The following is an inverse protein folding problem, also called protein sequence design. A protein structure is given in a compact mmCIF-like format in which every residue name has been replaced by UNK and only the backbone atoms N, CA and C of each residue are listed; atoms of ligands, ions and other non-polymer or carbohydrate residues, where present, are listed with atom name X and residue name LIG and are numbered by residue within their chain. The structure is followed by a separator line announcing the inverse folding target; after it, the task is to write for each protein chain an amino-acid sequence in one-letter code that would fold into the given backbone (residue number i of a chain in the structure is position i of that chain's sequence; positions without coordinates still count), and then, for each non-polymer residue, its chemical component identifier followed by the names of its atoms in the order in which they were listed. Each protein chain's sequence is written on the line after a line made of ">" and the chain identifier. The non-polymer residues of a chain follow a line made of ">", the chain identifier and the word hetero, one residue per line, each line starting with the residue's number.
data_IF_660560343968
#
_entry.id   IF_660560343968
#
_cell.length_a   1.000
_cell.length_b   1.000
_cell.length_c   1.000
_cell.angle_alpha   90.00
_cell.angle_beta   90.00
_cell.angle_gamma   90.00
#
_symmetry.space_group_name_H-M   'P 1'
#
loop_
_entity.id
_entity.type
_entity.pdbx_description
1 polymer ?
#
# COMPACT_ATOMS: atom_id res chain seq x y z
N UNK A 1 1.53 -47.30 55.02
CA UNK A 1 0.42 -45.76 54.74
C UNK A 1 1.31 -45.53 53.43
N UNK A 2 0.68 -46.00 52.46
CA UNK A 2 1.38 -45.26 51.46
C UNK A 2 0.59 -44.13 50.29
N UNK A 3 1.03 -43.43 50.29
CA UNK A 3 0.32 -41.99 49.90
C UNK A 3 0.52 -42.01 48.44
N UNK A 4 -0.45 -42.37 47.52
CA UNK A 4 0.03 -42.11 46.07
C UNK A 4 -0.42 -40.61 45.75
N UNK A 5 0.84 -39.91 45.67
CA UNK A 5 0.68 -38.71 44.61
C UNK A 5 -0.09 -38.64 43.22
N UNK A 6 -0.81 -38.19 42.30
CA UNK A 6 -1.61 -38.06 41.85
C UNK A 6 -1.15 -36.39 40.57
N UNK A 7 -0.13 -36.54 39.95
CA UNK A 7 0.09 -35.76 39.28
C UNK A 7 -0.49 -35.22 37.84
N UNK A 8 -1.29 -34.00 38.27
CA UNK A 8 -2.31 -33.28 37.23
C UNK A 8 -1.35 -33.12 35.86
N UNK A 9 -1.23 -33.84 35.04
CA UNK A 9 -0.67 -32.95 33.73
C UNK A 9 -1.81 -32.33 33.07
N UNK A 10 -1.45 -30.60 33.43
CA UNK A 10 -2.32 -29.91 32.60
C UNK A 10 -2.13 -29.79 31.39
N UNK A 11 -2.75 -30.32 30.15
CA UNK A 11 -2.80 -30.50 28.99
C UNK A 11 -3.53 -28.91 28.94
N UNK A 12 -2.14 -27.75 28.51
CA UNK A 12 -2.30 -26.35 27.63
C UNK A 12 -2.88 -26.19 26.49
N UNK A 13 -4.02 -26.12 26.80
CA UNK A 13 -4.55 -25.33 25.15
C UNK A 13 -3.72 -24.08 25.05
N UNK A 14 -3.21 -24.50 23.95
CA UNK A 14 -2.35 -23.73 23.18
C UNK A 14 -3.66 -23.07 22.37
N UNK A 15 -3.95 -21.53 22.79
CA UNK A 15 -4.66 -20.79 21.98
C UNK A 15 -4.40 -20.22 20.80
N UNK A 16 -4.82 -20.97 19.82
CA UNK A 16 -4.16 -20.09 18.19
C UNK A 16 -4.76 -18.62 18.36
N UNK A 17 -3.43 -17.80 18.50
CA UNK A 17 -3.38 -16.37 18.25
C UNK A 17 -4.36 -16.04 16.56
N UNK A 18 -5.11 -15.67 17.03
CA UNK A 18 -6.11 -15.12 16.22
C UNK A 18 -5.17 -13.31 14.88
N UNK A 19 -4.45 -13.80 13.96
CA UNK A 19 -3.19 -13.14 13.49
C UNK A 19 -4.09 -12.12 13.10
N UNK A 20 -5.21 -11.63 12.84
CA UNK A 20 -5.71 -10.65 13.08
C UNK A 20 -6.14 -9.54 14.12
N UNK A 21 -6.51 -10.16 14.90
CA UNK A 21 -6.54 -9.66 16.30
C UNK A 21 -5.36 -9.16 16.92
N UNK A 22 -4.31 -9.80 16.62
CA UNK A 22 -2.42 -9.00 16.79
C UNK A 22 -2.25 -7.84 15.86
N UNK A 23 -2.59 -7.89 14.40
CA UNK A 23 -2.64 -7.02 13.55
C UNK A 23 -3.51 -5.64 13.82
N UNK A 24 -4.61 -5.85 14.75
CA UNK A 24 -5.63 -4.43 14.93
C UNK A 24 -4.74 -4.08 15.99
N UNK A 25 -4.11 -4.87 17.20
CA UNK A 25 -3.35 -4.11 18.34
C UNK A 25 -2.69 -3.31 17.78
N UNK A 26 -1.70 -3.82 16.95
CA UNK A 26 -0.23 -2.78 16.23
C UNK A 26 -1.15 -1.76 15.59
N UNK A 27 -2.62 -1.39 15.71
CA UNK A 27 -2.60 -0.56 14.69
C UNK A 27 -3.00 -0.36 13.14
N UNK A 28 -3.07 -1.63 12.55
CA UNK A 28 -3.34 -2.03 10.99
C UNK A 28 -4.85 -2.33 11.17
N UNK A 29 -5.32 -1.41 10.15
CA UNK A 29 -6.80 -1.80 9.80
C UNK A 29 -6.65 -1.87 8.18
N UNK A 30 -8.30 -2.31 8.10
CA UNK A 30 -8.96 -2.59 6.67
C UNK A 30 -9.45 -1.35 5.99
N UNK A 31 -9.32 -1.05 4.52
CA UNK A 31 -10.62 0.01 3.98
C UNK A 31 -11.39 -1.16 4.12
N UNK A 32 -12.57 -0.27 4.22
CA UNK A 32 -13.90 -0.87 4.52
C UNK A 32 -14.95 -0.92 3.26
N UNK A 33 -14.50 -0.04 2.57
CA UNK A 33 -14.79 0.50 1.25
C UNK A 33 -14.49 0.76 0.07
N UNK A 34 -14.91 0.87 -0.88
CA UNK A 34 -14.56 1.13 -2.21
C UNK A 34 -14.31 2.41 -2.46
N UNK A 35 -13.31 3.46 -2.78
CA UNK A 35 -13.25 4.43 -3.24
C UNK A 35 -12.72 5.89 -2.75
N UNK A 36 -12.98 5.21 -0.74
CA UNK A 36 -12.49 6.44 -0.39
C UNK A 36 -10.85 7.20 -0.18
N UNK A 37 -11.14 8.31 -0.11
CA UNK A 37 -9.75 8.94 -0.01
C UNK A 37 -8.55 8.99 0.91
N UNK A 38 -7.45 8.78 -0.13
CA UNK A 38 -6.23 9.10 1.32
C UNK A 38 -5.44 10.52 0.53
N UNK A 39 -5.08 11.35 1.29
CA UNK A 39 -4.64 12.70 0.86
C UNK A 39 -3.73 13.21 1.47
N UNK A 40 -2.37 13.46 1.11
CA UNK A 40 -1.09 13.49 1.62
C UNK A 40 -1.02 15.06 2.33
N UNK A 41 -2.40 15.54 2.96
CA UNK A 41 -2.46 16.60 4.01
C UNK A 41 -4.36 16.72 4.30
N UNK A 42 -3.83 17.27 5.34
CA UNK A 42 -5.64 16.86 6.15
C UNK A 42 -6.63 18.38 5.48
N UNK A 43 -5.40 19.01 5.33
CA UNK A 43 -6.35 20.20 3.94
C UNK A 43 -7.10 19.68 2.62
N UNK A 44 -5.92 18.88 1.86
CA UNK A 44 -6.42 18.38 0.97
C UNK A 44 -7.97 17.37 0.73
N UNK A 45 -8.11 16.67 2.14
CA UNK A 45 -8.42 15.77 2.45
C UNK A 45 -10.00 16.35 2.94
N UNK A 46 -9.78 16.89 3.64
CA UNK A 46 -11.07 18.44 4.12
C UNK A 46 -11.80 18.92 2.94
N UNK A 47 -10.57 19.25 1.65
CA UNK A 47 -11.23 19.59 0.66
C UNK A 47 -12.39 19.25 -0.76
N UNK A 48 -11.70 17.76 -1.07
CA UNK A 48 -12.14 16.62 -1.46
C UNK A 48 -13.70 16.54 -0.88
N UNK A 49 -13.44 15.99 0.91
CA UNK A 49 -14.86 15.73 1.15
C UNK A 49 -16.09 16.60 1.68
N UNK A 50 -15.20 18.13 1.26
CA UNK A 50 -16.93 19.23 1.68
C UNK A 50 -17.22 19.55 0.29
N UNK A 51 -16.18 19.48 -0.70
CA UNK A 51 -16.51 20.18 -2.14
C UNK A 51 -16.70 18.99 -3.12
N UNK A 52 -16.90 17.72 -2.89
CA UNK A 52 -16.84 16.80 -4.00
C UNK A 52 -17.41 17.00 -5.12
N UNK A 53 -16.75 17.50 -6.34
CA UNK A 53 -17.32 17.35 -7.37
C UNK A 53 -16.06 16.81 -8.47
N UNK A 54 -17.25 15.95 -9.76
CA UNK A 54 -16.69 14.95 -10.25
C UNK A 54 -15.34 15.70 -11.17
N UNK A 55 -15.06 17.20 -11.17
CA UNK A 55 -13.94 17.50 -11.80
C UNK A 55 -13.22 17.97 -10.85
N UNK A 56 -13.52 18.21 -9.52
CA UNK A 56 -12.72 18.42 -8.17
C UNK A 56 -11.76 17.06 -7.79
N UNK A 57 -12.95 16.45 -7.87
CA UNK A 57 -12.28 14.65 -7.70
C UNK A 57 -10.99 14.44 -8.71
N UNK A 58 -11.61 14.75 -9.87
CA UNK A 58 -10.15 14.46 -11.12
C UNK A 58 -8.87 15.10 -11.11
N UNK A 59 -9.15 16.58 -10.66
CA UNK A 59 -8.42 17.13 -10.91
C UNK A 59 -7.10 17.01 -9.44
N UNK A 60 -7.63 16.96 -8.76
CA UNK A 60 -6.79 16.31 -7.05
C UNK A 60 -6.18 14.95 -7.23
N UNK A 61 -6.82 13.94 -7.82
CA UNK A 61 -6.09 12.89 -8.39
C UNK A 61 -5.01 12.95 -9.38
N UNK A 62 -5.17 13.81 -10.32
CA UNK A 62 -4.36 14.01 -11.43
C UNK A 62 -3.22 14.47 -11.12
N UNK A 63 -3.37 15.34 -10.11
CA UNK A 63 -2.14 16.57 -9.36
C UNK A 63 -1.78 15.59 -8.09
N UNK A 64 -2.11 14.43 -8.24
CA UNK A 64 -1.51 13.51 -6.98
C UNK A 64 -2.03 14.37 -5.81
N UNK A 65 -2.81 14.82 -5.13
CA UNK A 65 -2.92 15.63 -4.11
C UNK A 65 -4.19 14.69 -3.18
N UNK A 66 -4.74 13.65 -4.32
CA UNK A 66 -5.96 12.40 -3.65
C UNK A 66 -5.57 11.37 -4.32
N UNK A 67 -5.41 9.69 -3.63
CA UNK A 67 -5.67 8.81 -3.66
C UNK A 67 -6.79 7.99 -3.31
N UNK A 68 -7.19 7.17 -4.32
CA UNK A 68 -8.35 6.18 -4.22
C UNK A 68 -7.45 5.36 -2.89
N UNK A 69 -8.20 4.88 -1.69
CA UNK A 69 -8.53 3.64 -1.46
C UNK A 69 -9.13 2.68 -1.70
N UNK A 70 -8.63 1.41 -1.56
CA UNK A 70 -9.17 -0.24 -2.22
C UNK A 70 -9.54 -0.69 -1.07
N UNK A 71 -10.82 -1.06 -0.98
CA UNK A 71 -11.58 -2.01 -0.43
C UNK A 71 -10.89 -3.27 0.28
N UNK A 72 -10.32 -3.69 1.34
CA UNK A 72 -9.68 -4.71 1.81
C UNK A 72 -8.19 -4.60 2.19
N UNK A 73 -7.85 -3.70 1.44
CA UNK A 73 -6.42 -3.23 1.31
C UNK A 73 -6.21 -2.98 3.26
N UNK A 74 -4.89 -3.18 3.57
CA UNK A 74 -4.58 -3.57 5.09
C UNK A 74 -3.47 -2.14 5.30
N UNK A 75 -3.67 -1.64 5.81
CA UNK A 75 -3.00 0.30 6.23
C UNK A 75 -2.50 -0.19 8.00
N UNK A 76 -1.47 1.27 7.82
CA UNK A 76 -1.04 1.18 9.78
C UNK A 76 -1.68 2.86 9.73
N UNK A 77 -2.28 2.69 11.15
CA UNK A 77 -2.53 3.54 11.44
C UNK A 77 -1.52 4.23 12.45
N UNK A 78 -0.81 5.61 11.68
CA UNK A 78 0.38 6.03 12.34
C UNK A 78 -0.50 7.16 13.78
N UNK A 79 -1.74 8.14 13.43
CA UNK A 79 -2.28 8.87 14.54
C UNK A 79 -3.80 9.29 13.97
N UNK A 80 -4.38 8.96 15.00
CA UNK A 80 -5.73 9.31 15.03
C UNK A 80 -6.57 10.63 15.52
N UNK A 81 -6.79 11.18 15.02
CA UNK A 81 -7.72 12.75 15.40
C UNK A 81 -9.03 12.37 15.94
N UNK A 82 -9.59 12.26 16.89
CA UNK A 82 -11.06 11.85 17.14
C UNK A 82 -12.10 13.10 16.87
N UNK A 83 -11.19 14.31 17.19
CA UNK A 83 -11.95 15.36 16.89
C UNK A 83 -12.74 16.04 15.90
N UNK A 84 -11.70 15.68 14.51
CA UNK A 84 -11.93 15.86 13.05
C UNK A 84 -12.11 14.63 12.62
N UNK A 85 -12.18 12.98 13.32
CA UNK A 85 -12.78 12.12 12.39
C UNK A 85 -11.70 11.31 11.73
N UNK A 86 -10.58 11.79 11.51
CA UNK A 86 -9.55 11.47 10.73
C UNK A 86 -8.40 10.91 11.09
N UNK A 87 -7.55 10.31 10.58
CA UNK A 87 -6.68 9.56 10.74
C UNK A 87 -5.65 9.41 9.99
N UNK A 88 -4.16 9.58 9.98
CA UNK A 88 -2.79 9.73 9.79
C UNK A 88 -2.31 8.21 8.98
N UNK A 89 -2.53 7.65 7.75
CA UNK A 89 -2.40 6.15 7.76
C UNK A 89 -1.27 6.23 7.05
N UNK A 90 -0.26 4.85 6.91
CA UNK A 90 0.48 4.68 5.45
C UNK A 90 0.39 3.18 5.54
N UNK A 91 1.06 2.73 4.11
CA UNK A 91 1.28 1.31 3.51
C UNK A 91 2.03 0.78 4.81
N UNK A 92 1.83 -0.89 4.66
CA UNK A 92 2.71 -1.59 5.58
C UNK A 92 4.15 -1.74 4.63
N UNK A 93 5.15 -1.20 5.84
CA UNK A 93 6.64 -0.82 4.97
C UNK A 93 6.77 0.52 4.20
N UNK A 94 5.97 1.05 4.06
CA UNK A 94 5.63 2.47 3.20
C UNK A 94 6.02 3.54 4.25
N UNK A 95 7.05 4.50 4.08
CA UNK A 95 7.52 5.42 4.85
C UNK A 95 6.62 6.62 4.08
N UNK A 96 5.52 7.08 3.20
CA UNK A 96 4.78 8.20 2.73
C UNK A 96 3.49 7.84 3.66
N UNK A 97 3.10 9.12 4.79
CA UNK A 97 2.17 8.90 5.30
C UNK A 97 0.99 9.60 4.25
N UNK A 98 -0.33 9.28 4.87
CA UNK A 98 -1.90 9.90 4.19
C UNK A 98 -2.64 10.23 5.13
N UNK A 99 -3.63 11.35 4.73
CA UNK A 99 -4.49 11.33 6.12
C UNK A 99 -5.90 10.61 5.40
N UNK A 100 -6.84 10.39 5.73
CA UNK A 100 -8.11 9.42 5.51
C UNK A 100 -8.70 9.93 6.76
N UNK A 101 -10.42 9.31 6.47
CA UNK A 101 -11.41 9.62 7.07
C UNK A 101 -11.91 8.31 7.98
N UNK A 102 -11.32 7.84 9.08
CA UNK A 102 -11.95 7.15 10.27
C UNK A 102 -12.45 6.34 10.08
N UNK A 103 -13.65 6.62 9.86
CA UNK A 103 -14.74 6.14 9.55
C UNK A 103 -14.92 4.91 7.91
N UNK A 104 -13.80 4.90 7.06
CA UNK A 104 -13.65 4.15 6.51
C UNK A 104 -12.51 3.03 6.50
N UNK A 105 -12.33 2.47 8.23
CA UNK A 105 -11.22 2.26 8.46
C UNK A 105 -11.78 1.35 9.75
N UNK A 106 -11.98 -0.41 9.08
CA UNK A 106 -11.94 -1.21 10.46
C UNK A 106 -10.83 -1.96 10.79
N UNK A 107 -11.23 -2.20 12.15
CA UNK A 107 -10.34 -3.05 12.42
C UNK A 107 -10.57 -4.75 12.78
N UNK A 108 -11.21 -5.21 11.88
CA UNK A 108 -12.06 -6.50 11.66
C UNK A 108 -11.70 -6.45 10.25
N UNK A 109 -10.65 -8.26 9.75
CA UNK A 109 -10.21 -7.91 8.49
C UNK A 109 -11.54 -8.02 7.61
N UNK A 110 -11.13 -7.02 6.37
CA UNK A 110 -12.07 -7.18 5.12
C UNK A 110 -11.52 -7.90 4.17
N UNK A 111 -12.32 -8.49 3.34
CA UNK A 111 -12.13 -9.41 2.15
C UNK A 111 -11.95 -8.52 0.78
N UNK A 112 -11.35 -8.68 0.23
CA UNK A 112 -10.97 -7.79 -1.32
C UNK A 112 -11.59 -8.01 -2.31
N UNK A 113 -11.73 -8.10 -3.33
CA UNK A 113 -12.81 -8.47 -4.67
C UNK A 113 -12.90 -9.39 -4.96
N UNK A 114 -11.48 -9.94 -4.47
CA UNK A 114 -10.76 -11.60 -4.83
C UNK A 114 -11.24 -13.15 -3.52
N UNK A 115 -11.48 -11.97 -2.51
CA UNK A 115 -12.06 -12.89 -1.42
C UNK A 115 -10.62 -13.04 -0.63
N UNK A 116 -9.38 -12.36 -0.74
CA UNK A 116 -8.33 -13.01 -0.19
C UNK A 116 -8.35 -11.72 0.92
N UNK A 117 -7.88 -11.82 2.19
CA UNK A 117 -7.66 -10.85 3.23
C UNK A 117 -6.18 -10.45 3.83
N UNK A 118 -6.07 -9.41 3.17
CA UNK A 118 -4.52 -8.98 3.81
C UNK A 118 -4.31 -9.22 4.81
N UNK A 119 -2.27 -9.42 4.65
CA UNK A 119 -1.92 -9.41 6.41
C UNK A 119 -0.63 -8.24 5.82
N UNK A 120 -0.01 -7.63 7.32
CA UNK A 120 0.96 -6.76 7.41
C UNK A 120 2.16 -7.31 6.13
N UNK A 121 2.06 -8.52 6.35
CA UNK A 121 3.28 -9.09 5.90
C UNK A 121 2.79 -9.43 4.05
N UNK A 122 1.86 -9.88 3.81
CA UNK A 122 1.86 -10.19 2.67
C UNK A 122 2.01 -8.66 1.66
N UNK A 123 0.94 -7.75 2.16
CA UNK A 123 1.28 -6.38 1.89
C UNK A 123 2.53 -5.21 1.88
N UNK A 124 3.63 -5.92 2.88
CA UNK A 124 5.09 -5.42 2.89
C UNK A 124 5.74 -5.83 1.46
N UNK A 125 5.56 -7.38 1.21
CA UNK A 125 6.23 -8.57 0.20
C UNK A 125 6.03 -7.49 -0.72
N UNK A 126 4.33 -6.93 -1.35
CA UNK A 126 4.43 -6.70 -2.46
C UNK A 126 5.45 -4.88 -3.03
N UNK A 127 5.39 -4.28 -1.78
CA UNK A 127 6.06 -2.98 -2.19
C UNK A 127 7.12 -3.36 -2.40
N UNK A 128 7.90 -4.26 -1.43
CA UNK A 128 9.35 -4.83 -1.96
C UNK A 128 9.33 -4.95 -3.15
N UNK A 129 8.24 -5.96 -3.65
CA UNK A 129 8.97 -6.61 -4.91
C UNK A 129 8.76 -5.47 -6.59
N UNK A 130 8.15 -4.24 -5.70
CA UNK A 130 7.76 -3.41 -7.14
C UNK A 130 9.57 -2.68 -6.82
N UNK A 131 10.42 -2.41 -5.99
CA UNK A 131 11.67 -1.95 -6.12
C UNK A 131 12.90 -2.39 -6.67
N UNK A 132 12.54 -4.27 -6.96
CA UNK A 132 13.37 -4.98 -7.59
C UNK A 132 13.24 -4.87 -9.06
N UNK A 133 12.83 -3.69 -9.52
CA UNK A 133 13.05 -3.64 -11.49
C UNK A 133 14.57 -3.89 -11.62
N UNK A 134 14.44 -4.97 -12.28
CA UNK A 134 15.67 -5.76 -13.20
C UNK A 134 16.06 -4.68 -13.88
N UNK A 135 17.81 -4.27 -13.51
CA UNK A 135 18.52 -3.41 -14.39
C UNK A 135 18.78 -4.14 -15.93
N UNK A 136 17.96 -3.36 -16.59
CA UNK A 136 17.83 -3.88 -17.78
C UNK A 136 19.33 -4.02 -18.52
N UNK A 137 19.63 -5.45 -19.00
CA UNK A 137 20.84 -5.82 -19.67
C UNK A 137 21.33 -4.27 -20.90
N UNK A 138 22.59 -3.99 -20.34
CA UNK A 138 23.42 -2.85 -20.96
C UNK A 138 23.51 -3.72 -22.01
N UNK A 139 23.02 -3.31 -23.36
CA UNK A 139 23.31 -3.35 -24.68
C UNK A 139 24.90 -3.62 -25.10
N UNK A 140 25.46 -5.08 -24.93
CA UNK A 140 27.31 -4.83 -25.08
C UNK A 140 27.41 -4.46 -26.28
N UNK A 141 27.74 -3.16 -26.13
CA UNK A 141 28.15 -2.59 -27.72
C UNK A 141 29.46 -3.65 -28.08
N UNK A 142 29.01 -4.55 -29.00
CA UNK A 142 29.82 -4.67 -29.97
C UNK A 142 30.96 -4.14 -31.05
N UNK A 143 31.95 -3.60 -30.20
CA UNK A 143 32.88 -3.14 -31.41
C UNK A 143 33.12 -3.77 -32.81
N UNK A 144 32.73 -3.67 -33.60
CA UNK A 144 33.04 -4.67 -35.24
C UNK A 144 32.66 -4.02 -36.06
N UNK A 145 34.14 -3.25 -36.55
CA UNK A 145 34.54 -2.66 -37.99
C UNK A 145 33.76 -1.98 -38.92
N UNK A 146 35.05 -1.07 -38.75
CA UNK A 146 35.08 -0.19 -40.69
C UNK A 146 34.66 -0.72 -41.65
N UNK A 147 33.54 -0.05 -42.37
CA UNK A 147 33.95 -0.16 -43.62
C UNK A 147 33.32 1.52 -44.53
N UNK A 148 34.41 2.02 -44.46
CA UNK A 148 34.84 3.40 -45.53
C UNK A 148 34.41 3.15 -46.49
N UNK A 149 32.87 3.82 -47.22
CA UNK A 149 33.24 3.76 -48.83
C UNK A 149 32.09 5.53 -48.78
N UNK A 150 33.34 6.85 -49.11
CA UNK A 150 33.78 7.01 -50.28
C UNK A 150 31.88 7.86 -51.10
N UNK A 151 33.03 8.80 -51.16
CA UNK A 151 31.92 10.20 -51.97
C UNK A 151 31.73 10.07 -53.25
N UNK A 152 30.31 11.09 -53.37
CA UNK A 152 30.50 11.68 -54.45
C UNK A 152 29.32 12.95 -54.27
N UNK A 153 29.61 14.27 -54.58
CA UNK A 153 29.25 14.97 -54.60
C UNK A 153 28.29 15.52 -55.60
N UNK A 154 26.80 15.98 -55.73
CA UNK A 154 26.42 16.26 -57.32
C UNK A 154 26.09 17.55 -57.08
N UNK A 155 25.86 18.31 -57.98
CA UNK A 155 25.41 19.45 -57.98
C UNK A 155 24.07 20.23 -58.38
N UNK A 156 23.91 21.33 -57.73
CA UNK A 156 22.97 22.10 -57.39
C UNK A 156 22.82 22.66 -59.36
N UNK A 157 21.12 22.80 -59.29
CA UNK A 157 20.83 23.69 -60.91
C UNK A 157 20.08 24.58 -60.57
N UNK A 158 20.02 26.28 -60.53
CA UNK A 158 19.41 26.88 -61.44
C UNK A 158 18.35 27.20 -60.14
#
# INVERSE_FOLDING_TARGET
>A
MIVLAAAAVGLGSTASADPYKDSAAQGYRWVAVDGPYACPSKDDLREITRHRTDLLEVKMVSDLRAYYLIRGVIIQVVQEDPASGTSEVRLPGGFKTFWTLTRFLSRSPIRDTWGVVETPTTSSMMLQGQTESTPSPTPKADAGALNQQDATPTPTPK
#
